data_IF_633790793734
#
_entry.id   IF_633790793734
#
_cell.length_a   1.000
_cell.length_b   1.000
_cell.length_c   1.000
_cell.angle_alpha   90.00
_cell.angle_beta   90.00
_cell.angle_gamma   90.00
#
_symmetry.space_group_name_H-M   'P 1'
#
loop_
_entity.id
_entity.type
_entity.pdbx_description
1 polymer ?
#
# COMPACT_ATOMS: atom_id res chain seq x y z
N UNK A 1 -2.25 -4.29 12.83
CA UNK A 1 -1.78 -3.64 12.22
C UNK A 1 -1.55 -1.58 11.94
N UNK A 2 -2.47 -1.49 12.51
CA UNK A 2 -2.36 0.20 13.19
C UNK A 2 -1.27 0.44 14.52
N UNK A 3 -1.17 -0.80 15.28
CA UNK A 3 -0.24 -0.56 16.32
C UNK A 3 1.67 -0.50 15.74
N UNK A 4 1.71 -1.33 14.75
CA UNK A 4 3.28 -1.11 13.69
C UNK A 4 3.27 0.09 13.24
N UNK A 5 2.23 0.57 12.25
CA UNK A 5 2.05 1.81 11.22
C UNK A 5 1.13 2.87 11.32
N UNK A 6 1.01 3.50 12.78
CA UNK A 6 -0.21 4.50 12.93
C UNK A 6 -0.09 5.38 11.89
N UNK A 7 0.60 5.95 11.36
CA UNK A 7 0.60 7.04 10.27
C UNK A 7 0.40 6.45 8.76
N UNK A 8 0.39 5.68 8.73
CA UNK A 8 0.60 4.73 7.31
C UNK A 8 -0.60 4.88 6.56
N UNK A 9 -2.00 4.49 7.19
CA UNK A 9 -3.59 5.01 6.64
C UNK A 9 -3.25 6.13 6.60
N UNK A 10 -3.44 7.15 7.46
CA UNK A 10 -3.72 8.48 6.86
C UNK A 10 -2.82 9.21 5.85
N UNK A 11 -1.37 8.88 5.81
CA UNK A 11 -0.62 9.18 4.79
C UNK A 11 -1.03 9.04 3.48
N UNK A 12 -1.32 7.44 3.54
CA UNK A 12 -1.56 6.57 2.29
C UNK A 12 -3.18 7.60 1.85
N UNK A 13 -4.03 7.85 3.02
CA UNK A 13 -5.01 8.57 2.46
C UNK A 13 -4.87 10.25 1.47
N UNK A 14 -4.22 10.78 2.39
CA UNK A 14 -3.15 12.24 1.53
C UNK A 14 -3.09 12.23 0.52
N UNK A 15 -2.55 11.14 -0.14
CA UNK A 15 -1.89 10.91 -1.57
C UNK A 15 -2.91 10.11 -2.01
N UNK A 16 -3.91 9.34 -1.55
CA UNK A 16 -4.78 8.59 -2.90
C UNK A 16 -6.25 9.11 -1.77
N UNK A 17 -6.74 10.24 -2.22
CA UNK A 17 -8.00 10.51 -1.41
C UNK A 17 -9.34 9.26 -1.96
N UNK A 18 -9.03 9.24 -2.88
CA UNK A 18 -10.02 8.30 -3.23
C UNK A 18 -10.19 6.95 -3.03
N UNK A 19 -9.38 6.75 -2.51
CA UNK A 19 -8.53 4.80 -2.24
C UNK A 19 -9.94 4.15 -1.38
N UNK A 20 -10.37 3.26 -1.54
CA UNK A 20 -11.25 2.54 -1.20
C UNK A 20 -11.03 2.03 0.23
N UNK A 21 -11.49 1.25 0.92
CA UNK A 21 -11.19 0.39 2.16
C UNK A 21 -10.70 -0.84 1.95
N UNK A 22 -10.89 -1.47 0.38
CA UNK A 22 -10.46 -2.17 -0.14
C UNK A 22 -9.00 -2.24 -0.72
N UNK A 23 -8.79 -1.21 -0.96
CA UNK A 23 -7.15 -0.81 -1.56
C UNK A 23 -6.63 -0.47 -0.53
N UNK A 24 -7.26 -0.24 0.28
CA UNK A 24 -6.17 0.79 2.09
C UNK A 24 -5.96 -1.42 2.18
N UNK A 25 -6.68 -1.83 2.54
CA UNK A 25 -6.74 -3.47 2.98
C UNK A 25 -5.64 -3.78 2.01
N UNK A 26 -5.81 -4.10 0.85
CA UNK A 26 -4.70 -4.15 0.03
C UNK A 26 -3.42 -4.03 -0.05
N UNK A 27 -3.31 -2.11 -0.17
CA UNK A 27 -1.97 -2.07 0.87
C UNK A 27 -1.44 -2.48 1.88
N UNK A 28 -2.03 -2.30 3.01
CA UNK A 28 -1.46 -3.13 4.17
C UNK A 28 -1.23 -4.49 4.35
N UNK A 29 -1.78 -5.58 3.68
CA UNK A 29 -1.24 -6.91 2.68
C UNK A 29 -0.13 -6.57 2.38
N UNK A 30 0.61 -5.32 1.53
CA UNK A 30 1.46 -5.59 0.82
C UNK A 30 2.87 -4.93 1.62
N UNK A 31 2.29 -4.36 2.72
CA UNK A 31 3.24 -4.13 3.83
C UNK A 31 3.82 -4.83 4.66
N UNK A 32 3.08 -5.98 4.84
CA UNK A 32 2.95 -6.99 5.35
C UNK A 32 3.77 -8.32 4.51
N UNK A 33 4.20 -8.11 3.21
CA UNK A 33 5.07 -8.89 2.14
C UNK A 33 4.24 -10.11 1.71
N UNK A 34 2.95 -9.82 1.87
CA UNK A 34 1.72 -11.16 1.65
C UNK A 34 1.63 -10.99 -0.54
N UNK A 35 1.77 -12.08 -1.09
CA UNK A 35 1.78 -12.18 -2.27
C UNK A 35 0.65 -12.02 -3.17
N UNK A 36 0.11 -12.28 -4.60
CA UNK A 36 -0.95 -12.16 -4.87
C UNK A 36 -2.23 -13.14 -4.35
N UNK A 37 -1.73 -14.32 -3.97
CA UNK A 37 -2.09 -15.55 -3.96
C UNK A 37 -2.83 -15.44 -2.06
N UNK A 38 -2.02 -15.01 -1.53
CA UNK A 38 -2.43 -14.50 -0.01
C UNK A 38 -3.26 -13.97 0.23
N UNK A 39 -3.13 -12.88 -0.69
CA UNK A 39 -3.93 -11.59 -0.31
C UNK A 39 -5.94 -11.87 -1.30
N UNK A 40 -5.50 -12.79 -2.17
CA UNK A 40 -6.68 -12.93 -2.61
C UNK A 40 -7.28 -13.36 -1.30
N UNK A 41 -6.69 -14.77 -0.67
CA UNK A 41 -7.15 -16.01 0.61
C UNK A 41 -7.91 -14.76 1.05
N UNK A 42 -6.66 -13.98 1.90
CA UNK A 42 -7.20 -12.62 3.17
C UNK A 42 -8.18 -11.94 2.60
N UNK A 43 -8.34 -11.53 1.39
CA UNK A 43 -9.39 -10.42 1.32
C UNK A 43 -10.86 -11.32 0.91
N UNK A 44 -10.59 -12.99 0.75
CA UNK A 44 -12.17 -13.66 0.38
C UNK A 44 -12.04 -13.50 -1.09
N UNK A 45 -11.52 -13.20 -1.89
CA UNK A 45 -11.73 -12.75 -3.43
C UNK A 45 -10.66 -13.64 -4.18
N UNK A 46 -11.12 -13.32 -5.66
CA UNK A 46 -10.76 -14.17 -7.06
C UNK A 46 -9.04 -13.85 -6.79
N UNK A 47 -7.82 -14.21 -7.17
CA UNK A 47 -6.92 -13.84 -7.69
C UNK A 47 -6.74 -12.70 -8.62
N UNK A 48 -7.82 -12.66 -9.27
CA UNK A 48 -7.75 -11.89 -11.07
C UNK A 48 -8.08 -10.42 -10.00
N UNK A 49 -9.09 -10.44 -9.32
CA UNK A 49 -9.56 -9.26 -8.60
C UNK A 49 -8.45 -8.78 -7.88
N UNK A 50 -7.44 -8.93 -7.56
CA UNK A 50 -6.38 -8.55 -6.77
C UNK A 50 -5.62 -7.76 -7.77
N UNK A 51 -5.59 -8.69 -8.87
CA UNK A 51 -4.74 -7.67 -10.21
C UNK A 51 -5.52 -6.55 -10.66
N UNK A 52 -6.69 -6.35 -10.16
CA UNK A 52 -7.83 -5.21 -10.59
C UNK A 52 -7.52 -4.36 -10.10
N UNK A 53 -7.74 -4.64 -8.21
CA UNK A 53 -7.31 -3.41 -7.33
C UNK A 53 -6.02 -2.79 -7.54
N UNK A 54 -5.02 -3.98 -8.01
CA UNK A 54 -3.71 -2.74 -7.72
C UNK A 54 -3.85 -2.20 -9.47
N UNK A 55 -4.40 -2.61 -10.06
CA UNK A 55 -4.35 -1.93 -11.23
C UNK A 55 -5.23 0.03 -10.65
N UNK A 56 -6.12 -0.58 -10.12
CA UNK A 56 -6.90 0.56 -10.01
C UNK A 56 -6.51 1.77 -9.56
N UNK A 57 -5.59 0.96 -8.00
CA UNK A 57 -5.04 1.98 -7.13
C UNK A 57 -3.57 2.54 -7.77
N UNK A 58 -2.70 1.90 -8.98
CA UNK A 58 -1.41 2.30 -9.75
C UNK A 58 -2.10 3.49 -10.24
N UNK A 59 -3.43 3.61 -11.16
CA UNK A 59 -4.09 4.67 -11.88
C UNK A 59 -4.69 5.73 -11.16
N UNK A 60 -5.47 5.64 -9.89
CA UNK A 60 -5.44 6.53 -8.78
C UNK A 60 -4.32 6.98 -8.35
N UNK A 61 -3.01 6.92 -8.32
CA UNK A 61 -1.77 6.82 -7.74
C UNK A 61 -1.11 7.29 -9.12
N UNK A 62 -1.78 7.27 -10.36
CA UNK A 62 -0.86 8.26 -11.23
C UNK A 62 0.29 7.60 -12.07
N UNK A 63 0.70 6.14 -11.28
CA UNK A 63 1.74 5.60 -11.70
C UNK A 63 1.55 4.78 -13.65
N UNK A 64 3.12 5.25 -14.02
CA UNK A 64 2.80 4.25 -15.27
C UNK A 64 3.39 2.41 -14.91
N UNK A 65 3.04 1.94 -15.63
CA UNK A 65 3.66 0.38 -15.79
C UNK A 65 5.17 0.34 -15.83
N UNK A 66 5.50 0.94 -15.53
CA UNK A 66 7.41 0.94 -14.94
C UNK A 66 7.65 1.38 -13.69
N UNK A 67 6.69 2.03 -12.91
CA UNK A 67 6.65 1.68 -11.20
C UNK A 67 5.69 0.22 -10.64
N UNK A 68 6.84 0.34 -9.60
CA UNK A 68 6.12 -0.60 -8.88
C UNK A 68 5.28 -0.20 -7.82
N UNK A 69 4.16 -0.93 -7.35
CA UNK A 69 3.22 -0.23 -6.41
C UNK A 69 3.65 -0.47 -4.95
N UNK A 70 4.50 -1.66 -4.81
CA UNK A 70 5.57 -1.72 -3.80
C UNK A 70 5.98 -0.53 -3.30
N UNK A 71 6.85 -0.10 -5.03
CA UNK A 71 7.97 0.88 -3.80
C UNK A 71 7.11 2.25 -3.56
N UNK A 72 6.06 2.49 -4.36
CA UNK A 72 4.92 3.60 -3.61
C UNK A 72 4.60 3.15 -2.36
N UNK A 73 4.24 2.10 -1.81
CA UNK A 73 3.68 1.87 -0.76
C UNK A 73 4.70 1.93 0.59
N UNK A 74 5.99 1.38 0.00
CA UNK A 74 7.12 1.44 0.78
C UNK A 74 8.07 2.77 1.01
N UNK A 75 7.61 3.52 0.20
CA UNK A 75 7.80 5.60 0.20
C UNK A 75 6.84 5.75 1.59
N UNK A 76 5.48 5.60 1.38
CA UNK A 76 4.44 6.05 2.31
C UNK A 76 4.91 5.61 3.85
N UNK A 77 5.69 4.34 3.77
CA UNK A 77 6.33 3.21 4.92
C UNK A 77 7.18 4.32 5.47
N UNK A 78 7.92 4.84 4.61
CA UNK A 78 9.40 5.37 5.29
C UNK A 78 8.62 6.63 5.59
N UNK A 79 8.25 7.04 4.97
CA UNK A 79 7.85 9.00 6.04
C UNK A 79 6.91 8.28 7.19
N UNK A 80 6.42 7.12 7.20
CA UNK A 80 5.62 7.17 8.79
C UNK A 80 7.17 6.69 9.31
N UNK A 81 8.19 6.32 9.21
CA UNK A 81 9.17 5.84 9.80
C UNK A 81 10.07 6.41 10.26
N UNK A 82 10.33 7.40 9.19
CA UNK A 82 11.20 8.43 9.11
C UNK A 82 11.54 9.13 10.85
N UNK A 83 12.57 9.39 10.97
CA UNK A 83 12.96 9.89 12.65
C UNK A 83 14.76 10.23 12.06
N UNK A 84 14.19 11.81 13.17
CA UNK A 84 15.53 12.61 13.04
C UNK A 84 16.72 11.98 13.29
N UNK A 85 16.72 10.98 14.20
CA UNK A 85 18.08 10.49 14.45
C UNK A 85 18.58 9.41 13.10
N UNK A 86 17.48 8.96 12.26
CA UNK A 86 18.30 8.52 11.22
C UNK A 86 18.87 9.55 9.86
N UNK A 87 18.86 10.50 10.42
CA UNK A 87 18.90 11.46 9.54
C UNK A 87 20.50 12.29 9.69
N UNK A 88 20.96 12.19 11.35
CA UNK A 88 21.95 12.54 11.34
C UNK A 88 23.12 11.33 11.11
N UNK A 89 22.93 10.38 10.18
CA UNK A 89 24.01 10.02 9.86
C UNK A 89 24.41 10.62 8.72
#
# INVERSE_FOLDING_TARGET
FELMYPLFLPRLRERVPSITRREELLSMLIVLKQDNKEIAELLAIAPRSVLMLRHRLRQKIGMTTDNSLEDFIETILGLQNEDPSNHCL
#
